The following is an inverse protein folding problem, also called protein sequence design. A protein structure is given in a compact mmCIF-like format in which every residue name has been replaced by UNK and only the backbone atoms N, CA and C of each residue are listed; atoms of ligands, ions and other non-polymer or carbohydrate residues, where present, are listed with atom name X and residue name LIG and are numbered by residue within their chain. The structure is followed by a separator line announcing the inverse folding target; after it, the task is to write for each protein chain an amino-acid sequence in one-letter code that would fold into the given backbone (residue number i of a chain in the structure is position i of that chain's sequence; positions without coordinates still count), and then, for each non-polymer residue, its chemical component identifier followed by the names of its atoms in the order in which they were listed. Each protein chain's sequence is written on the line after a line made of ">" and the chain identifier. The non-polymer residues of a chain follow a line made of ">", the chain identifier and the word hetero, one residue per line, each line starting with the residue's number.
data_IF_690878584986
#
_entry.id   IF_690878584986
#
_cell.length_a   1.000
_cell.length_b   1.000
_cell.length_c   1.000
_cell.angle_alpha   90.00
_cell.angle_beta   90.00
_cell.angle_gamma   90.00
#
_symmetry.space_group_name_H-M   'P 1'
#
loop_
_entity.id
_entity.type
_entity.pdbx_description
1 polymer ?
#
# COMPACT_ATOMS: atom_id res chain seq x y z
N UNK A 1 25.07 -0.60 6.78
CA UNK A 1 24.21 -1.35 6.66
C UNK A 1 22.79 -1.42 6.66
N UNK A 2 22.18 -1.01 8.14
CA UNK A 2 20.97 -0.27 8.37
C UNK A 2 20.59 0.92 7.58
N UNK A 3 21.01 1.81 7.08
CA UNK A 3 20.64 3.07 6.39
C UNK A 3 19.84 2.37 4.54
N UNK A 4 20.68 1.15 4.24
CA UNK A 4 20.56 0.43 3.11
C UNK A 4 18.99 -0.12 2.81
N UNK A 5 18.86 -1.38 4.31
CA UNK A 5 17.90 -1.84 4.32
C UNK A 5 16.17 -1.05 4.46
N UNK A 6 16.92 0.01 5.00
CA UNK A 6 15.91 1.35 4.95
C UNK A 6 15.47 2.15 3.39
N UNK A 7 16.25 2.07 3.06
CA UNK A 7 16.17 2.59 1.53
C UNK A 7 15.82 1.34 0.58
N UNK A 8 15.93 0.39 0.56
CA UNK A 8 15.25 -1.10 -0.23
C UNK A 8 13.54 -0.81 0.31
N UNK A 9 13.66 -0.72 1.65
CA UNK A 9 12.24 -1.23 2.33
C UNK A 9 11.40 0.25 1.74
N UNK A 10 11.77 1.19 2.07
CA UNK A 10 11.07 2.35 1.58
C UNK A 10 10.91 2.92 0.04
N UNK A 11 12.09 1.88 -0.89
CA UNK A 11 11.81 2.16 -2.57
C UNK A 11 10.69 1.13 -2.87
N UNK A 12 10.79 0.26 -1.99
CA UNK A 12 9.30 -1.25 -2.23
C UNK A 12 8.06 -0.93 -2.54
N UNK A 13 8.09 -0.18 -0.67
CA UNK A 13 6.86 0.13 -0.61
C UNK A 13 6.37 1.82 -1.05
N UNK A 14 6.95 2.52 -1.85
CA UNK A 14 7.07 3.66 -2.09
C UNK A 14 6.51 3.48 -3.64
N UNK A 15 6.88 2.70 -4.33
CA UNK A 15 6.48 2.10 -5.76
C UNK A 15 5.69 1.42 -6.01
N UNK A 16 5.41 0.39 -4.82
CA UNK A 16 3.81 -0.53 -5.20
C UNK A 16 2.75 0.64 -4.59
N UNK A 17 3.40 1.42 -3.30
CA UNK A 17 1.90 2.09 -3.17
C UNK A 17 1.19 3.13 -4.21
N UNK A 18 2.34 4.02 -5.04
CA UNK A 18 1.99 4.86 -6.30
C UNK A 18 1.68 4.57 -7.07
N UNK A 19 1.91 2.90 -7.53
CA UNK A 19 1.24 2.53 -8.84
C UNK A 19 0.02 2.23 -8.72
N UNK A 20 -0.42 1.38 -7.42
CA UNK A 20 -1.38 1.14 -6.74
C UNK A 20 -2.25 2.13 -6.91
N UNK A 21 -2.07 3.60 -6.20
CA UNK A 21 -3.00 4.48 -6.51
C UNK A 21 -3.24 5.04 -7.46
N UNK A 22 -1.85 5.09 -8.51
CA UNK A 22 -2.42 5.89 -9.90
C UNK A 22 -3.35 4.84 -10.42
N UNK A 23 -3.17 3.49 -10.77
CA UNK A 23 -4.23 2.80 -11.34
C UNK A 23 -5.57 2.64 -10.77
N UNK A 24 -5.47 3.18 -9.50
CA UNK A 24 -7.37 3.39 -8.73
C UNK A 24 -7.63 4.96 -8.83
N UNK A 25 -6.75 5.66 -8.95
CA UNK A 25 -7.30 7.27 -9.25
C UNK A 25 -7.58 7.29 -10.41
N UNK A 26 -7.57 6.43 -11.16
CA UNK A 26 -7.67 6.29 -12.68
C UNK A 26 -9.37 6.06 -13.24
N UNK A 27 -9.57 5.16 -12.36
CA UNK A 27 -10.93 4.69 -12.08
C UNK A 27 -11.50 4.22 -10.69
N UNK A 28 -11.70 5.34 -9.76
CA UNK A 28 -11.98 5.34 -8.23
C UNK A 28 -13.84 4.57 -8.50
N UNK A 29 -14.43 5.03 -9.99
CA UNK A 29 -15.67 4.14 -9.46
C UNK A 29 -15.30 2.29 -9.28
N UNK A 30 -14.22 2.37 -10.43
CA UNK A 30 -14.28 0.68 -11.20
C UNK A 30 -14.08 -0.04 -9.18
N UNK A 31 -12.82 1.01 -8.88
CA UNK A 31 -12.46 0.08 -7.26
C UNK A 31 -13.56 -0.04 -6.56
N UNK A 32 -14.31 1.21 -6.12
CA UNK A 32 -15.28 1.25 -5.44
C UNK A 32 -16.59 -0.32 -5.81
N UNK A 33 -16.30 -0.26 -7.13
CA UNK A 33 -17.71 -1.68 -7.59
C UNK A 33 -16.49 -2.70 -6.48
N UNK A 34 -15.41 -2.59 -6.81
CA UNK A 34 -14.33 -3.72 -6.41
C UNK A 34 -14.79 -4.05 -4.69
N UNK A 35 -14.43 -3.09 -4.03
CA UNK A 35 -14.99 -3.17 -2.88
C UNK A 35 -16.53 -3.55 -1.99
N UNK A 36 -17.40 -3.09 -3.16
CA UNK A 36 -18.78 -3.43 -2.84
C UNK A 36 -19.06 -4.64 -3.51
N UNK A 37 -18.17 -6.18 -4.78
CA UNK A 37 -17.83 -7.09 -4.92
C UNK A 37 -17.73 -7.79 -3.89
N UNK A 38 -16.83 -7.65 -2.82
CA UNK A 38 -16.60 -8.23 -1.84
C UNK A 38 -17.86 -8.77 -0.73
N UNK A 39 -18.71 -7.79 -0.53
CA UNK A 39 -19.62 -7.93 -0.02
C UNK A 39 -19.56 -8.15 1.85
N UNK A 40 -18.73 -7.45 1.90
CA UNK A 40 -18.07 -6.94 3.10
C UNK A 40 -18.88 -6.38 4.59
N UNK A 41 -19.11 -4.75 3.37
CA UNK A 41 -19.95 -3.71 4.00
C UNK A 41 -20.83 -3.73 3.01
N UNK A 42 -22.36 -2.71 3.46
CA UNK A 42 -23.11 -2.44 2.75
C UNK A 42 -22.92 -1.70 1.91
N UNK A 43 -23.88 -1.67 0.34
CA UNK A 43 -23.50 -0.99 -0.27
C UNK A 43 -23.26 0.70 0.15
N UNK A 44 -23.92 1.29 0.69
CA UNK A 44 -23.61 2.67 1.43
C UNK A 44 -22.64 3.07 1.56
N UNK A 45 -21.67 2.08 1.88
CA UNK A 45 -20.18 2.27 2.94
C UNK A 45 -19.22 2.05 1.68
N UNK A 46 -19.65 1.28 0.34
CA UNK A 46 -18.48 0.84 -0.49
C UNK A 46 -17.33 2.20 -1.15
N UNK A 47 -18.07 3.33 -1.32
CA UNK A 47 -17.45 4.81 -1.84
C UNK A 47 -16.81 5.04 -0.91
N UNK A 48 -17.43 5.81 0.37
CA UNK A 48 -16.35 6.70 1.05
C UNK A 48 -15.21 5.24 2.07
N UNK A 49 -15.13 4.14 1.95
CA UNK A 49 -14.40 3.26 2.29
C UNK A 49 -13.44 3.24 1.17
N UNK A 50 -13.68 3.03 -0.01
CA UNK A 50 -12.69 2.78 -1.15
C UNK A 50 -12.16 4.28 -1.28
N UNK A 51 -12.72 5.73 -0.91
CA UNK A 51 -12.41 7.02 -0.99
C UNK A 51 -11.19 6.69 0.41
N UNK A 52 -11.23 6.34 1.45
CA UNK A 52 -10.42 6.27 2.43
C UNK A 52 -9.37 5.38 2.10
N UNK A 53 -9.48 4.30 2.05
CA UNK A 53 -8.25 3.60 1.22
C UNK A 53 -7.52 4.34 0.30
N UNK A 54 -8.15 5.12 -0.81
CA UNK A 54 -6.97 5.87 -1.42
C UNK A 54 -6.34 6.89 -1.02
N UNK A 55 -7.02 7.35 0.52
CA UNK A 55 -6.58 8.72 0.85
C UNK A 55 -5.46 8.18 1.90
N UNK A 56 -5.50 6.65 2.15
CA UNK A 56 -4.56 6.16 3.19
C UNK A 56 -3.52 6.25 2.19
N UNK A 57 -3.79 5.76 1.15
CA UNK A 57 -2.19 5.19 -0.19
C UNK A 57 -1.65 6.51 -0.46
N UNK A 58 -2.05 7.94 -1.10
CA UNK A 58 -2.34 8.79 -1.05
C UNK A 58 -1.59 9.32 -0.23
N UNK A 59 -1.74 8.99 1.22
CA UNK A 59 -1.07 9.61 2.61
C UNK A 59 0.72 8.59 2.81
N UNK A 60 0.17 7.78 2.71
CA UNK A 60 1.51 6.48 3.06
C UNK A 60 2.81 7.41 1.48
N UNK A 61 2.24 7.41 0.06
CA UNK A 61 3.07 7.56 -0.66
C UNK A 61 3.31 9.42 -0.13
N UNK A 62 2.67 9.89 0.32
CA UNK A 62 3.52 11.46 -0.08
C UNK A 62 3.92 11.58 2.02
N UNK A 63 3.89 10.51 2.32
CA UNK A 63 4.83 10.71 3.97
C UNK A 63 6.09 9.99 3.51
N UNK A 64 6.31 8.95 2.67
CA UNK A 64 7.50 8.24 2.29
C UNK A 64 8.20 9.23 1.30
N UNK A 65 7.66 10.29 0.27
CA UNK A 65 8.08 11.20 -0.46
C UNK A 65 8.92 11.97 0.64
N UNK A 66 8.24 12.89 1.18
CA UNK A 66 8.65 13.70 2.33
C UNK A 66 9.53 13.27 3.24
N UNK A 67 9.11 12.37 3.84
CA UNK A 67 10.65 11.92 4.47
C UNK A 67 10.77 12.67 5.59
N UNK A 68 11.70 12.01 6.45
CA UNK A 68 11.91 12.76 8.00
C UNK A 68 11.60 11.64 9.28
N UNK A 69 12.28 12.01 10.02
CA UNK A 69 12.48 10.91 11.03
C UNK A 69 11.62 10.59 12.09
N UNK A 70 10.74 11.47 11.99
CA UNK A 70 8.97 11.30 12.79
C UNK A 70 8.41 10.69 11.69
N UNK A 71 8.09 11.20 10.30
CA UNK A 71 7.08 10.73 9.26
C UNK A 71 7.54 9.15 8.93
N UNK A 72 8.92 8.98 8.28
CA UNK A 72 8.59 7.39 8.08
C UNK A 72 8.33 6.58 8.77
N UNK A 73 8.52 6.42 10.64
CA UNK A 73 7.56 5.38 11.72
C UNK A 73 6.01 5.28 11.30
N UNK A 74 5.51 6.44 10.79
CA UNK A 74 4.15 6.81 10.80
C UNK A 74 3.93 6.23 9.24
N UNK A 75 4.54 6.85 8.50
CA UNK A 75 4.18 6.00 7.04
C UNK A 75 4.55 4.72 6.60
N UNK A 76 5.29 3.75 7.39
CA UNK A 76 5.83 2.35 7.19
C UNK A 76 4.51 1.85 8.37
N UNK A 77 3.88 2.47 9.52
CA UNK A 77 2.98 2.03 10.29
C UNK A 77 0.93 1.94 9.44
N UNK A 78 1.18 2.77 8.70
CA UNK A 78 0.09 3.21 8.08
C UNK A 78 -0.01 2.19 6.83
N UNK A 79 1.09 1.77 6.09
CA UNK A 79 1.25 1.18 5.35
C UNK A 79 0.84 -0.59 5.85
N UNK A 80 1.12 -0.50 7.20
CA UNK A 80 1.06 -1.68 7.29
C UNK A 80 0.01 -2.42 7.86
N UNK A 81 -1.40 -1.15 8.31
CA UNK A 81 -2.34 -1.39 9.35
C UNK A 81 -3.20 -1.44 7.70
N UNK A 82 -2.72 -0.83 6.30
CA UNK A 82 -3.69 -0.79 5.01
C UNK A 82 -3.34 -2.18 4.21
N UNK A 83 -2.35 -2.90 4.44
CA UNK A 83 -2.10 -3.57 4.11
C UNK A 83 -2.38 -5.39 5.08
N UNK A 84 -2.76 -5.02 6.14
CA UNK A 84 -3.26 -6.04 7.28
C UNK A 84 -4.51 -5.85 6.65
N UNK A 85 -5.61 -4.73 7.12
CA UNK A 85 -6.48 -4.20 6.42
C UNK A 85 -7.07 -4.99 5.13
N UNK A 86 -6.31 -5.02 4.32
CA UNK A 86 -6.69 -5.34 2.90
C UNK A 86 -6.38 -7.09 2.75
N UNK A 87 -5.35 -7.37 3.49
CA UNK A 87 -5.17 -9.07 3.38
C UNK A 87 -6.23 -9.29 3.92
N UNK A 88 -6.78 -9.02 5.12
CA UNK A 88 -8.02 -9.68 5.70
C UNK A 88 -9.16 -9.72 4.98
N UNK A 89 -9.01 -8.29 4.13
CA UNK A 89 -10.48 -8.15 3.02
C UNK A 89 -9.96 -9.62 2.06
N UNK A 90 -9.08 -9.79 1.46
CA UNK A 90 -8.42 -10.81 1.03
C UNK A 90 -9.04 -12.36 1.08
N UNK A 91 -8.54 -12.73 2.40
CA UNK A 91 -8.48 -13.86 3.05
C UNK A 91 -10.24 -14.00 3.27
N UNK A 92 -11.15 -13.06 3.52
CA UNK A 92 -12.54 -13.15 3.72
C UNK A 92 -12.97 -13.25 2.72
N UNK A 93 -12.70 -13.07 1.37
CA UNK A 93 -12.98 -12.93 0.20
C UNK A 93 -13.02 -15.08 -0.38
N UNK A 94 -11.62 -15.21 0.28
CA UNK A 94 -10.98 -16.33 -0.27
C UNK A 94 -11.83 -16.96 0.96
N UNK A 95 -12.27 -17.39 1.63
CA UNK A 95 -12.63 -18.53 3.17
C UNK A 95 -13.88 -18.46 2.10
N UNK A 96 -14.55 -17.14 2.23
CA UNK A 96 -15.97 -17.36 1.84
C UNK A 96 -16.57 -17.75 0.16
N UNK A 97 -15.21 -18.18 -0.47
CA UNK A 97 -15.26 -18.35 -2.13
C UNK A 97 -16.11 -17.61 -2.85
N UNK A 98 -15.68 -16.24 -2.84
CA UNK A 98 -16.65 -15.48 -3.54
C UNK A 98 -15.50 -14.99 -4.35
N UNK A 99 -16.38 -15.43 -6.21
CA UNK A 99 -15.81 -14.94 -6.86
C UNK A 99 -15.80 -13.72 -7.51
N UNK A 100 -14.22 -13.22 -7.10
CA UNK A 100 -14.55 -11.58 -7.55
C UNK A 100 -12.86 -11.29 -8.21
N UNK A 101 -12.89 -10.38 -8.78
CA UNK A 101 -11.59 -9.73 -9.29
C UNK A 101 -10.66 -8.96 -8.67
N UNK A 102 -9.69 -8.83 -8.03
CA UNK A 102 -9.11 -7.80 -7.63
C UNK A 102 -8.18 -6.76 -8.92
N UNK A 103 -8.71 -5.52 -8.28
CA UNK A 103 -8.49 -4.61 -9.38
C UNK A 103 -6.92 -4.11 -8.59
N UNK A 104 -6.17 -4.31 -8.05
CA UNK A 104 -5.83 -3.74 -7.54
C UNK A 104 -4.34 -3.02 -7.79
N UNK A 105 -4.13 -3.27 -8.52
CA UNK A 105 -3.20 -3.15 -9.81
C UNK A 105 -3.51 -2.85 -11.14
N UNK A 106 -5.19 -1.69 -11.06
CA UNK A 106 -5.50 -1.48 -12.86
C UNK A 106 -6.76 -3.22 -12.94
N UNK A 107 -7.37 -3.22 -13.93
CA UNK A 107 -8.47 -3.55 -14.66
C UNK A 107 -8.06 -5.35 -14.80
N UNK A 108 -7.73 -5.99 -14.15
CA UNK A 108 -7.59 -7.17 -14.17
C UNK A 108 -8.58 -8.21 -13.88
N UNK A 109 -8.95 -8.75 -14.63
CA UNK A 109 -9.91 -10.07 -14.74
C UNK A 109 -9.57 -11.15 -13.67
N UNK A 110 -8.74 -11.52 -13.99
CA UNK A 110 -7.88 -12.14 -12.44
C UNK A 110 -8.71 -12.23 -11.28
N UNK A 111 -9.37 -13.61 -11.27
CA UNK A 111 -9.67 -13.90 -10.16
C UNK A 111 -8.80 -13.67 -8.70
N UNK A 112 -9.20 -13.55 -7.49
CA UNK A 112 -8.59 -13.42 -5.74
C UNK A 112 -7.96 -14.30 -5.76
N UNK A 113 -6.40 -14.88 -5.67
CA UNK A 113 -5.80 -16.19 -5.29
C UNK A 113 -4.86 -15.87 -4.28
N UNK A 114 -4.30 -17.25 -3.33
CA UNK A 114 -3.77 -17.04 -2.76
C UNK A 114 -1.95 -16.51 -2.84
N UNK A 115 -1.93 -16.26 -3.81
CA UNK A 115 -1.00 -15.65 -4.96
C UNK A 115 -0.84 -13.79 -4.18
N UNK A 116 -1.95 -13.65 -4.20
CA UNK A 116 -2.33 -12.22 -3.63
C UNK A 116 -1.82 -11.50 -2.08
N UNK A 117 -2.22 -13.08 -1.82
CA UNK A 117 -2.02 -12.74 -0.12
C UNK A 117 -0.61 -13.34 0.54
N UNK A 118 0.20 -13.91 -0.75
CA UNK A 118 1.16 -14.29 -0.22
C UNK A 118 2.52 -12.96 -0.63
N UNK A 119 1.82 -12.36 -1.99
CA UNK A 119 2.31 -10.91 -2.16
C UNK A 119 2.58 -9.37 -0.83
N UNK A 120 0.95 -9.59 -0.61
CA UNK A 120 0.28 -8.91 0.41
C UNK A 120 1.55 -9.18 2.10
N UNK A 121 2.09 -10.60 2.25
CA UNK A 121 2.51 -11.26 3.02
C UNK A 121 3.70 -10.74 2.71
N UNK A 122 4.63 -10.51 2.12
CA UNK A 122 5.89 -10.02 1.60
C UNK A 122 5.78 -8.33 1.76
N UNK A 123 4.86 -7.71 1.78
CA UNK A 123 4.85 -6.39 1.60
C UNK A 123 4.87 -6.18 3.10
N UNK A 124 4.05 -6.45 4.36
CA UNK A 124 4.05 -6.78 5.42
C UNK A 124 5.15 -6.68 5.83
N UNK A 125 6.03 -7.88 5.51
CA UNK A 125 7.09 -8.02 6.26
C UNK A 125 8.22 -6.86 6.06
N UNK A 126 8.23 -6.30 4.53
CA UNK A 126 9.48 -5.21 4.54
C UNK A 126 8.86 -4.03 5.01
N UNK A 127 7.64 -3.84 5.52
CA UNK A 127 7.08 -2.55 6.12
C UNK A 127 7.27 -2.69 7.67
N UNK A 128 7.53 -4.11 8.03
CA UNK A 128 7.60 -4.45 9.46
C UNK A 128 9.02 -3.90 9.47
N UNK A 129 9.97 -4.67 8.57
CA UNK A 129 11.65 -4.11 8.82
C UNK A 129 11.66 -2.78 8.70
N UNK A 130 11.16 -2.06 7.96
CA UNK A 130 11.28 -0.67 7.54
C UNK A 130 10.85 0.21 8.72
N UNK A 131 9.73 -0.17 9.30
CA UNK A 131 9.48 0.54 10.64
C UNK A 131 10.09 0.19 11.63
N UNK A 132 10.73 -0.95 11.80
CA UNK A 132 12.02 -1.07 13.16
C UNK A 132 13.19 -0.48 12.58
N UNK A 133 13.28 -0.44 11.46
CA UNK A 133 14.69 0.08 11.02
C UNK A 133 14.70 1.52 11.22
N UNK A 134 13.41 2.50 11.05
CA UNK A 134 13.10 3.76 11.18
C UNK A 134 13.32 4.27 12.28
N UNK A 135 12.95 3.77 13.23
CA UNK A 135 12.99 3.56 14.26
C UNK A 135 14.39 3.52 15.39
N UNK A 136 15.21 3.16 14.29
CA UNK A 136 16.84 3.14 15.02
C UNK A 136 17.69 3.89 13.72
N UNK A 137 17.36 4.43 13.06
CA UNK A 137 17.99 5.03 11.91
C UNK A 137 18.32 6.66 12.67
N UNK A 138 19.38 7.20 13.29
CA UNK A 138 19.27 8.49 13.71
C UNK A 138 20.32 9.43 12.32
N UNK A 139 19.50 9.72 11.38
CA UNK A 139 21.09 10.33 10.56
C UNK A 139 19.67 11.15 9.32
N UNK A 140 20.48 11.99 8.57
CA UNK A 140 20.23 13.09 7.87
C UNK A 140 19.83 12.44 6.22
N UNK A 141 18.78 13.21 5.82
CA UNK A 141 18.61 12.37 4.26
C UNK A 141 19.49 12.41 3.37
N UNK A 142 19.68 10.88 3.11
CA UNK A 142 21.06 10.93 1.76
C UNK A 142 20.87 11.18 0.37
N UNK A 143 21.56 11.55 -0.30
CA UNK A 143 21.76 11.62 -1.56
C UNK A 143 20.73 10.96 -2.44
N UNK A 144 21.08 9.49 -2.14
CA UNK A 144 19.93 8.40 -2.55
C UNK A 144 18.76 8.57 -2.27
N UNK A 145 18.46 9.26 -1.18
CA UNK A 145 16.63 9.35 -0.70
C UNK A 145 16.24 10.81 -1.67
N UNK A 146 16.99 11.90 -1.52
CA UNK A 146 16.71 12.64 -2.64
C UNK A 146 16.90 12.32 -4.19
N UNK A 147 17.68 11.24 -4.70
CA UNK A 147 17.11 11.08 -6.08
C UNK A 147 15.96 9.89 -6.10
N UNK A 148 15.93 9.30 -5.15
CA UNK A 148 14.55 8.54 -5.06
C UNK A 148 13.15 9.46 -5.03
N UNK A 149 13.18 10.51 -4.24
CA UNK A 149 11.88 11.13 -4.28
C UNK A 149 11.97 11.74 -5.58
N UNK A 150 12.78 12.20 -6.53
CA UNK A 150 12.62 13.08 -7.61
C UNK A 150 12.50 11.75 -8.69
N UNK A 151 12.69 10.60 -8.62
CA UNK A 151 12.57 9.49 -9.69
C UNK A 151 10.65 9.23 -9.52
N UNK A 152 10.43 9.03 -7.68
CA UNK A 152 8.97 9.00 -8.02
C UNK A 152 7.87 10.07 -7.93
N UNK A 153 8.66 11.48 -8.31
CA UNK A 153 8.01 12.80 -8.59
C UNK A 153 7.74 12.82 -9.98
N UNK A 154 8.41 11.81 -10.93
CA UNK A 154 8.50 11.82 -12.58
C UNK A 154 7.54 10.56 -12.76
N UNK A 155 6.68 10.05 -11.98
CA UNK A 155 6.31 8.44 -12.50
C UNK A 155 4.29 9.04 -11.92
#
# INVERSE_FOLDING_TARGET
>A
MLPYLLAFCRITISLTFTYSFLMKVGDVNQFAQTVANFKLVPLRWERPLALLFLSGEAAVVVFLVIGGQQLLPLAFGLTLLLLLAFTAALALVLVRDIQTSCNCFGNTQKTVSYVDVWRNAGLILVSAIGLWTAGNVKGTLNLIELFLIAIIAII
#
